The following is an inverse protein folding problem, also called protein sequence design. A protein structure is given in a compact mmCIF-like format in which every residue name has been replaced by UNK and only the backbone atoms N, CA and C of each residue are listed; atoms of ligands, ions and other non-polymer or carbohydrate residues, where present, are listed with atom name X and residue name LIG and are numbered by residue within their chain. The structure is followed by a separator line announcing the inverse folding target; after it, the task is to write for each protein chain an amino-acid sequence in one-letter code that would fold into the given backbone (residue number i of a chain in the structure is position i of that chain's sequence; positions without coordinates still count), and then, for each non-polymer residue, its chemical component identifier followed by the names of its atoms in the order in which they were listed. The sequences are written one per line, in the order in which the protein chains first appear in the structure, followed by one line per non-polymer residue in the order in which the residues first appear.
data_IF_731571926056
#
_entry.id   IF_731571926056
#
_cell.length_a   1.000
_cell.length_b   1.000
_cell.length_c   1.000
_cell.angle_alpha   90.00
_cell.angle_beta   90.00
_cell.angle_gamma   90.00
#
_symmetry.space_group_name_H-M   'P 1'
#
loop_
_entity.id
_entity.type
_entity.pdbx_description
1 polymer ?
#
# COMPACT_ATOMS: atom_id res chain seq x y z
N UNK A 1 -40.04 -39.57 -43.88
CA UNK A 1 -38.22 -39.07 -43.95
C UNK A 1 -38.07 -38.28 -43.40
N UNK A 2 -38.83 -37.54 -42.66
CA UNK A 2 -38.94 -35.88 -42.32
C UNK A 2 -38.53 -36.30 -40.65
N UNK A 3 -39.16 -37.30 -40.06
CA UNK A 3 -39.31 -36.96 -38.31
C UNK A 3 -37.90 -37.80 -38.24
N UNK A 4 -37.04 -38.33 -39.04
CA UNK A 4 -35.49 -38.80 -38.27
C UNK A 4 -34.59 -37.53 -38.68
N UNK A 5 -34.68 -36.28 -39.15
CA UNK A 5 -33.52 -35.34 -39.29
C UNK A 5 -33.75 -34.47 -38.05
N UNK A 6 -35.64 -34.15 -37.46
CA UNK A 6 -35.67 -33.88 -36.18
C UNK A 6 -34.92 -33.65 -34.99
N UNK A 7 -35.02 -35.27 -35.03
CA UNK A 7 -34.21 -35.82 -33.53
C UNK A 7 -32.78 -35.63 -33.97
N UNK A 8 -32.12 -35.61 -35.29
CA UNK A 8 -30.53 -35.55 -35.08
C UNK A 8 -30.44 -33.51 -35.00
N UNK A 9 -31.01 -32.91 -35.54
CA UNK A 9 -31.03 -31.76 -34.80
C UNK A 9 -30.91 -31.22 -32.91
N UNK A 10 -32.05 -32.31 -32.63
CA UNK A 10 -32.44 -31.81 -31.28
C UNK A 10 -31.42 -32.58 -30.82
N UNK A 11 -30.20 -33.74 -31.04
CA UNK A 11 -29.39 -33.97 -30.48
C UNK A 11 -28.20 -33.24 -30.73
N UNK A 12 -27.79 -32.58 -31.32
CA UNK A 12 -27.02 -31.50 -31.70
C UNK A 12 -26.99 -30.25 -30.98
N UNK A 13 -28.05 -29.96 -30.92
CA UNK A 13 -28.23 -28.64 -30.13
C UNK A 13 -28.09 -28.78 -28.23
N UNK A 14 -28.57 -30.09 -27.82
CA UNK A 14 -28.25 -30.67 -26.65
C UNK A 14 -26.55 -30.73 -26.19
N UNK A 15 -25.67 -31.30 -27.31
CA UNK A 15 -24.52 -31.35 -27.01
C UNK A 15 -23.68 -30.17 -27.35
N UNK A 16 -24.26 -29.10 -28.06
CA UNK A 16 -23.47 -27.68 -27.64
C UNK A 16 -23.80 -27.01 -26.94
N UNK A 17 -24.94 -27.16 -26.02
CA UNK A 17 -25.29 -26.53 -24.50
C UNK A 17 -24.54 -27.06 -23.14
N UNK A 18 -24.13 -28.07 -23.26
CA UNK A 18 -23.02 -28.72 -22.49
C UNK A 18 -21.62 -28.21 -22.51
N UNK A 19 -20.95 -26.90 -22.53
CA UNK A 19 -20.42 -26.30 -22.08
C UNK A 19 -20.51 -26.30 -20.39
N UNK A 20 -20.06 -27.05 -19.86
CA UNK A 20 -19.74 -26.96 -18.32
C UNK A 20 -18.77 -26.20 -18.38
N UNK A 21 -18.76 -25.06 -18.11
CA UNK A 21 -17.66 -23.77 -17.67
C UNK A 21 -16.97 -24.44 -15.99
N UNK A 22 -16.04 -25.26 -16.67
CA UNK A 22 -15.24 -25.67 -15.70
C UNK A 22 -14.63 -24.26 -14.77
N UNK A 23 -15.25 -24.78 -13.74
CA UNK A 23 -14.98 -22.99 -12.29
C UNK A 23 -13.49 -23.86 -12.30
N UNK A 24 -13.08 -23.62 -13.40
CA UNK A 24 -11.30 -23.10 -12.70
C UNK A 24 -11.20 -22.25 -11.32
N UNK A 25 -11.52 -23.29 -10.12
CA UNK A 25 -11.34 -22.60 -8.70
C UNK A 25 -9.53 -21.98 -9.30
N UNK A 26 -9.47 -20.56 -9.24
CA UNK A 26 -8.15 -19.86 -8.94
C UNK A 26 -8.49 -19.97 -7.56
N UNK A 27 -7.18 -20.62 -6.87
CA UNK A 27 -6.49 -20.55 -5.85
C UNK A 27 -5.62 -18.98 -5.43
N UNK A 28 -6.15 -17.80 -5.29
CA UNK A 28 -5.37 -16.72 -5.06
C UNK A 28 -4.23 -17.55 -4.39
N UNK A 29 -2.95 -16.65 -4.37
CA UNK A 29 -1.80 -16.56 -3.59
C UNK A 29 -2.08 -15.91 -2.61
N UNK A 30 -1.38 -17.01 -1.44
CA UNK A 30 -1.56 -15.82 -0.15
C UNK A 30 -0.18 -15.07 0.29
N UNK A 31 0.29 -14.64 -1.09
CA UNK A 31 1.40 -13.44 -1.10
C UNK A 31 1.15 -12.48 -2.15
N UNK A 32 2.08 -11.76 -1.96
CA UNK A 32 2.58 -10.73 -3.08
C UNK A 32 3.83 -10.73 -2.85
N UNK A 33 4.71 -10.19 -4.12
CA UNK A 33 5.81 -9.86 -3.95
C UNK A 33 5.96 -8.14 -4.35
N UNK A 34 6.75 -7.36 -3.12
CA UNK A 34 7.05 -5.86 -3.17
C UNK A 34 7.14 -5.07 -4.69
N UNK A 35 6.54 -4.78 -5.08
CA UNK A 35 6.85 -3.94 -6.36
C UNK A 35 6.10 -4.56 -8.20
N UNK A 36 5.22 -5.96 -7.44
CA UNK A 36 4.76 -7.14 -8.45
C UNK A 36 3.38 -5.94 -8.92
N UNK A 37 3.37 -5.90 -10.14
CA UNK A 37 2.27 -4.49 -10.87
C UNK A 37 1.55 -5.86 -12.06
N UNK A 38 1.30 -6.77 -12.31
CA UNK A 38 0.91 -7.59 -12.60
C UNK A 38 1.23 -9.49 -11.80
N UNK A 39 -0.41 -10.01 -12.28
CA UNK A 39 -0.18 -11.58 -11.93
C UNK A 39 -1.76 -11.43 -11.81
N UNK A 40 -2.17 -12.77 -11.43
CA UNK A 40 -3.30 -13.19 -11.05
C UNK A 40 -3.84 -12.60 -9.68
N UNK A 41 -4.92 -12.17 -9.71
CA UNK A 41 -5.51 -11.40 -8.60
C UNK A 41 -4.78 -10.07 -7.73
N UNK A 42 -4.07 -9.26 -8.84
CA UNK A 42 -3.14 -8.38 -8.31
C UNK A 42 -3.99 -7.45 -9.16
N UNK A 43 -4.65 -6.46 -8.17
CA UNK A 43 -4.91 -5.24 -8.23
C UNK A 43 -3.98 -4.43 -8.34
N UNK A 44 -3.42 -3.35 -9.19
CA UNK A 44 -2.25 -2.20 -9.53
C UNK A 44 -3.14 -1.34 -9.78
N UNK A 45 -2.64 0.25 -9.01
CA UNK A 45 -2.81 1.51 -9.26
C UNK A 45 -1.75 2.45 -9.17
N UNK A 46 -1.50 2.79 -10.34
CA UNK A 46 -0.28 4.01 -10.49
C UNK A 46 -1.37 5.35 -9.74
N UNK A 47 -0.16 6.13 -9.05
CA UNK A 47 -1.20 7.49 -8.57
C UNK A 47 0.35 8.63 -9.93
N UNK A 48 -0.89 9.44 -10.59
CA UNK A 48 -0.29 9.99 -11.39
C UNK A 48 -1.82 11.46 -11.04
N UNK A 49 -1.30 12.76 -10.80
CA UNK A 49 0.07 12.79 -10.22
C UNK A 49 0.51 12.08 -8.50
N UNK A 50 1.65 11.83 -8.40
CA UNK A 50 2.22 11.31 -6.99
C UNK A 50 1.50 11.94 -5.65
N UNK A 51 0.89 11.34 -4.38
CA UNK A 51 0.66 11.72 -4.01
C UNK A 51 1.87 11.93 -2.33
N UNK A 52 1.27 13.93 -2.16
CA UNK A 52 1.97 14.34 -1.56
C UNK A 52 1.59 14.14 -0.02
N UNK A 53 2.59 13.15 0.62
CA UNK A 53 2.50 12.85 2.24
C UNK A 53 2.93 14.08 2.95
N UNK A 54 3.05 15.47 2.46
CA UNK A 54 3.89 16.52 3.68
C UNK A 54 3.56 17.62 3.05
N UNK A 55 4.01 18.65 4.11
CA UNK A 55 3.70 19.89 4.53
C UNK A 55 4.17 20.53 3.27
N UNK A 56 3.28 21.06 2.33
CA UNK A 56 3.85 22.10 1.31
C UNK A 56 4.24 23.46 1.92
N UNK A 57 3.29 23.82 3.00
CA UNK A 57 3.64 25.10 3.44
C UNK A 57 3.62 25.15 5.15
N UNK A 58 4.96 25.28 5.45
CA UNK A 58 5.39 24.85 6.82
C UNK A 58 4.42 26.03 7.80
N UNK A 59 4.19 27.10 6.93
CA UNK A 59 4.12 29.07 8.06
C UNK A 59 2.95 28.97 7.81
N UNK A 60 1.82 28.24 6.75
CA UNK A 60 0.29 28.02 6.80
C UNK A 60 -0.47 27.16 7.75
N UNK A 61 0.57 25.73 7.36
CA UNK A 61 0.11 24.92 7.86
C UNK A 61 1.03 23.63 8.83
N UNK A 62 0.63 23.21 9.50
CA UNK A 62 1.99 22.39 10.34
C UNK A 62 1.90 21.15 10.74
N UNK A 63 0.56 20.68 9.72
CA UNK A 63 0.09 19.32 9.85
C UNK A 63 -0.38 18.61 8.35
N UNK A 64 -0.31 17.50 8.35
CA UNK A 64 -1.37 17.15 6.92
C UNK A 64 -1.66 15.72 7.48
N UNK A 65 -2.95 14.97 6.90
CA UNK A 65 -3.54 14.14 7.00
C UNK A 65 -4.11 13.34 5.69
N UNK A 66 -3.88 12.15 5.51
CA UNK A 66 -4.16 11.77 4.11
C UNK A 66 -4.51 10.26 4.73
N UNK A 67 -5.67 10.33 4.22
CA UNK A 67 -6.63 8.24 4.35
C UNK A 67 -6.53 8.09 3.19
N UNK A 68 -6.37 6.54 2.83
CA UNK A 68 -6.11 5.79 2.02
C UNK A 68 -7.08 4.57 2.38
N UNK A 69 -7.36 4.60 1.31
CA UNK A 69 -8.84 3.43 0.52
C UNK A 69 -8.04 2.68 -0.61
N UNK A 70 -7.37 1.79 0.03
CA UNK A 70 -6.51 0.89 -0.95
C UNK A 70 -7.03 -0.37 -1.51
N UNK A 71 -8.32 -0.59 -0.57
CA UNK A 71 -9.26 -1.86 -1.49
C UNK A 71 -10.41 -1.81 -1.97
N UNK A 72 -10.50 0.06 -2.18
CA UNK A 72 -11.45 0.72 -3.31
C UNK A 72 -12.89 0.39 -2.47
N UNK A 73 -12.93 -0.13 -1.21
CA UNK A 73 -14.51 -0.27 -0.54
C UNK A 73 -15.27 1.11 0.41
N UNK A 74 -14.85 2.37 0.09
CA UNK A 74 -15.33 3.73 0.19
C UNK A 74 -14.88 3.56 2.21
N UNK A 75 -14.32 2.53 2.56
CA UNK A 75 -13.73 2.77 3.91
C UNK A 75 -12.34 2.92 4.23
N UNK A 76 -11.90 3.85 4.15
CA UNK A 76 -10.45 4.13 4.89
C UNK A 76 -9.38 2.97 5.64
N UNK A 77 -8.37 2.69 5.07
CA UNK A 77 -7.84 1.45 5.59
C UNK A 77 -6.42 2.07 6.03
N UNK A 78 -5.96 2.85 5.39
CA UNK A 78 -4.90 3.53 6.68
C UNK A 78 -4.90 5.38 6.39
N UNK A 79 -4.02 5.88 7.68
CA UNK A 79 -3.99 7.25 7.79
C UNK A 79 -2.41 7.32 7.71
N UNK A 80 -1.77 7.78 6.92
CA UNK A 80 -0.65 9.20 7.34
C UNK A 80 -0.76 10.36 7.41
N UNK A 81 0.07 10.34 8.71
CA UNK A 81 0.35 11.70 9.23
C UNK A 81 1.15 12.50 9.30
N UNK A 82 1.81 13.75 8.83
CA UNK A 82 3.11 14.36 8.61
C UNK A 82 2.12 15.75 9.63
N UNK A 83 3.20 16.10 10.22
CA UNK A 83 3.78 16.97 10.85
C UNK A 83 4.96 17.89 10.90
N UNK A 84 4.88 18.99 11.76
CA UNK A 84 5.94 19.60 11.78
C UNK A 84 6.17 21.07 12.85
N UNK A 85 6.85 20.95 13.67
CA UNK A 85 7.12 22.24 14.47
C UNK A 85 7.22 23.42 13.20
N UNK A 86 6.43 24.60 13.62
CA UNK A 86 6.93 25.86 13.23
C UNK A 86 7.82 26.38 13.39
N UNK A 87 8.66 26.45 12.31
CA UNK A 87 10.09 27.00 12.43
C UNK A 87 9.96 28.40 13.05
N UNK A 88 10.24 28.28 14.72
CA UNK A 88 10.47 28.83 15.60
C UNK A 88 11.13 30.09 15.66
N UNK A 89 10.96 31.13 16.03
CA UNK A 89 12.14 32.02 16.55
C UNK A 89 13.15 31.55 17.96
N UNK A 90 13.23 30.40 18.04
CA UNK A 90 13.67 29.86 19.17
C UNK A 90 14.84 29.15 18.49
N UNK A 91 14.59 28.84 17.09
CA UNK A 91 15.65 28.15 16.23
C UNK A 91 15.17 26.48 16.57
N UNK A 92 14.54 25.85 16.58
CA UNK A 92 14.04 24.37 16.18
C UNK A 92 13.34 24.08 14.81
N UNK A 93 14.02 23.12 14.52
CA UNK A 93 12.50 22.16 13.60
C UNK A 93 12.62 21.04 13.44
N UNK A 94 11.63 20.26 13.19
CA UNK A 94 11.14 19.53 13.52
C UNK A 94 10.10 18.90 12.54
N UNK A 95 10.58 17.72 12.05
CA UNK A 95 9.42 16.88 11.52
C UNK A 95 9.24 15.65 11.76
N UNK A 96 7.94 15.40 11.29
CA UNK A 96 7.16 13.80 11.68
C UNK A 96 6.31 13.19 10.65
N UNK A 97 6.63 12.16 10.57
CA UNK A 97 5.95 11.43 9.44
C UNK A 97 5.27 9.45 9.65
N UNK A 98 4.05 9.22 10.16
CA UNK A 98 3.61 8.17 10.79
C UNK A 98 2.81 7.66 9.44
N UNK A 99 2.36 6.41 10.02
CA UNK A 99 1.22 5.68 9.03
C UNK A 99 0.46 4.86 10.58
N UNK A 100 -0.76 5.31 10.29
CA UNK A 100 -1.84 4.19 11.40
C UNK A 100 -2.27 3.30 10.78
N UNK A 101 -2.42 2.15 10.83
CA UNK A 101 -3.73 1.24 10.00
C UNK A 101 -4.70 1.41 11.02
N UNK A 102 -5.95 0.85 10.10
CA UNK A 102 -7.37 1.40 10.89
C UNK A 102 -8.19 -0.08 10.95
N UNK A 103 -8.98 -0.09 11.78
CA UNK A 103 -9.80 -1.31 12.42
C UNK A 103 -8.53 -2.00 12.04
N UNK A 104 -8.71 -3.43 11.67
CA UNK A 104 -8.18 -4.67 11.74
C UNK A 104 -6.79 -4.70 10.83
N UNK A 105 -6.15 -3.42 10.08
CA UNK A 105 -5.37 -3.53 9.37
C UNK A 105 -4.11 -3.46 9.89
N UNK A 106 -3.11 -3.93 9.09
CA UNK A 106 -2.03 -3.92 9.85
C UNK A 106 -0.49 -3.29 8.68
N UNK A 107 0.14 -3.13 9.38
CA UNK A 107 1.52 -2.65 8.40
C UNK A 107 2.22 -3.16 8.36
N UNK A 108 3.12 -3.33 7.92
CA UNK A 108 4.75 -4.22 7.72
C UNK A 108 6.10 -3.09 8.73
N UNK A 109 6.32 -3.58 9.87
CA UNK A 109 7.54 -3.30 10.50
C UNK A 109 8.74 -3.96 10.88
N UNK A 110 9.65 -2.81 11.20
CA UNK A 110 10.76 -3.65 11.88
C UNK A 110 10.74 -3.68 13.10
N UNK A 111 10.87 -5.60 13.27
CA UNK A 111 10.48 -5.77 15.16
C UNK A 111 11.46 -5.28 16.07
N UNK A 112 12.63 -4.68 15.71
CA UNK A 112 13.36 -4.00 16.74
C UNK A 112 12.90 -2.72 17.27
N UNK A 113 12.65 -1.97 15.93
CA UNK A 113 12.97 -0.32 16.21
C UNK A 113 11.02 -0.37 16.57
N UNK A 114 9.85 -1.08 15.78
CA UNK A 114 8.14 -1.04 15.31
C UNK A 114 8.49 0.22 14.49
N UNK A 115 9.52 0.63 13.75
CA UNK A 115 9.12 1.72 12.42
C UNK A 115 8.85 1.06 11.51
N UNK A 116 8.15 1.36 10.62
CA UNK A 116 7.65 1.24 9.01
C UNK A 116 9.25 0.51 8.20
N UNK A 117 8.70 -0.61 8.06
CA UNK A 117 9.99 -0.97 7.22
C UNK A 117 10.32 -1.00 6.05
N UNK A 118 11.55 -1.19 5.57
CA UNK A 118 11.70 -0.80 4.03
C UNK A 118 11.80 -2.13 3.41
N UNK A 119 10.74 -2.63 2.89
CA UNK A 119 10.98 -3.94 1.93
C UNK A 119 11.56 -3.54 0.85
N UNK A 120 12.60 -4.56 0.36
CA UNK A 120 13.22 -4.86 -1.32
C UNK A 120 12.31 -5.00 -1.85
N UNK A 121 12.54 -4.37 -3.31
CA UNK A 121 11.67 -5.31 -4.51
C UNK A 121 12.08 -6.61 -4.74
N UNK A 122 10.91 -7.61 -4.86
CA UNK A 122 10.62 -8.83 -5.15
C UNK A 122 11.14 -9.47 -3.74
N UNK A 123 10.62 -8.88 -2.65
CA UNK A 123 10.63 -9.77 -1.39
C UNK A 123 8.95 -9.73 -0.92
N UNK A 124 8.92 -11.03 -0.54
CA UNK A 124 7.91 -11.48 -0.43
C UNK A 124 7.06 -10.81 0.96
N UNK A 125 5.69 -10.51 0.55
CA UNK A 125 4.92 -9.99 1.69
C UNK A 125 3.85 -11.03 1.86
N UNK A 126 3.72 -11.60 3.19
CA UNK A 126 3.05 -12.54 3.55
C UNK A 126 2.37 -12.70 5.13
N UNK A 127 1.70 -13.87 5.13
CA UNK A 127 1.61 -13.88 7.28
C UNK A 127 2.70 -13.81 7.99
N UNK A 128 4.26 -14.22 7.22
CA UNK A 128 5.21 -14.65 8.03
C UNK A 128 6.16 -13.27 8.24
N UNK A 129 5.47 -11.74 7.74
CA UNK A 129 6.08 -10.68 7.81
C UNK A 129 5.77 -10.15 9.47
N UNK A 130 6.71 -9.25 9.87
CA UNK A 130 6.11 -8.44 11.35
C UNK A 130 5.36 -7.66 10.88
N UNK A 131 3.62 -7.70 11.57
CA UNK A 131 2.83 -7.05 11.36
C UNK A 131 2.61 -5.98 12.83
N UNK A 132 2.34 -4.81 12.27
CA UNK A 132 1.82 -3.73 13.55
C UNK A 132 0.09 -3.77 13.16
N UNK A 133 -0.43 -3.38 13.72
CA UNK A 133 -1.72 -2.50 14.33
C UNK A 133 -1.91 -1.51 15.01
N UNK A 134 -0.94 -0.84 15.19
CA UNK A 134 -0.78 0.12 15.87
C UNK A 134 0.24 1.47 14.51
N UNK A 135 0.09 2.53 15.42
CA UNK A 135 0.73 3.79 14.17
C UNK A 135 2.25 3.02 14.34
N UNK A 136 3.39 3.12 13.31
CA UNK A 136 4.38 3.28 12.72
C UNK A 136 5.66 4.70 12.36
N UNK A 137 6.05 4.87 13.08
CA UNK A 137 7.10 5.84 12.52
C UNK A 137 7.96 5.65 10.86
N UNK A 138 7.31 6.23 9.92
CA UNK A 138 7.85 6.57 8.41
C UNK A 138 9.62 7.24 8.77
N UNK A 139 9.53 8.17 9.55
CA UNK A 139 10.41 9.27 9.16
C UNK A 139 10.59 10.33 10.45
N UNK A 140 11.45 10.41 11.25
CA UNK A 140 11.68 12.10 11.73
C UNK A 140 12.72 12.51 11.62
N UNK A 141 12.67 13.99 12.18
CA UNK A 141 13.99 15.08 12.35
C UNK A 141 13.40 15.37 13.28
N UNK A 142 14.64 15.98 13.54
CA UNK A 142 14.75 16.78 15.02
C UNK A 142 16.06 17.95 14.56
N UNK A 143 15.98 18.85 15.54
CA UNK A 143 17.17 19.96 15.12
C UNK A 143 17.21 20.75 16.18
N UNK A 144 17.91 21.28 16.89
CA UNK A 144 18.06 23.18 18.24
C UNK A 144 19.11 23.70 17.72
N UNK A 145 19.47 24.78 17.75
CA UNK A 145 19.86 25.79 17.62
C UNK A 145 20.87 25.59 18.32
N UNK A 146 22.52 25.61 18.44
CA UNK A 146 23.52 25.06 18.98
C UNK A 146 23.57 23.16 19.58
N UNK A 147 22.44 22.98 19.00
CA UNK A 147 22.81 21.49 19.17
C UNK A 147 23.39 20.53 18.03
N UNK A 148 22.92 19.46 18.31
CA UNK A 148 22.90 18.37 16.83
C UNK A 148 21.33 17.88 16.50
N UNK A 149 21.47 17.93 14.95
CA UNK A 149 20.48 17.33 14.57
C UNK A 149 20.62 15.44 14.72
N UNK A 150 18.70 15.32 14.58
CA UNK A 150 18.86 13.74 14.94
C UNK A 150 17.54 13.41 13.31
N UNK A 151 17.71 12.34 13.21
CA UNK A 151 17.26 12.14 12.22
C UNK A 151 16.78 10.46 12.23
N UNK A 152 15.78 10.11 12.67
CA UNK A 152 15.42 8.73 12.79
C UNK A 152 14.26 8.21 11.59
N UNK A 153 13.65 6.95 11.63
CA UNK A 153 12.86 5.82 10.80
C UNK A 153 14.22 5.68 9.89
N UNK A 154 13.84 4.02 9.11
CA UNK A 154 14.17 3.58 8.12
C UNK A 154 13.62 4.38 6.66
N UNK A 155 12.65 5.52 6.75
CA UNK A 155 13.01 5.78 4.93
C UNK A 155 13.67 6.98 4.91
N UNK A 156 14.57 7.57 5.91
CA UNK A 156 15.26 8.85 5.96
C UNK A 156 15.86 8.97 4.43
N UNK A 157 16.70 8.01 3.85
CA UNK A 157 17.77 7.91 3.09
C UNK A 157 16.85 7.07 1.77
N UNK A 158 15.40 6.92 1.60
CA UNK A 158 14.86 6.13 0.43
C UNK A 158 14.72 7.35 -0.30
N UNK A 159 15.22 7.56 -1.41
CA UNK A 159 15.38 8.26 -2.85
C UNK A 159 14.98 8.34 -3.86
N UNK A 160 14.69 6.50 -4.41
CA UNK A 160 14.51 6.14 -5.42
C UNK A 160 12.88 5.30 -5.31
N UNK A 161 11.93 5.40 -6.67
CA UNK A 161 11.09 4.99 -6.31
C UNK A 161 11.05 3.07 -7.24
N UNK A 162 10.27 2.35 -6.69
CA UNK A 162 10.64 1.22 -6.87
C UNK A 162 11.43 0.31 -6.22
N UNK A 163 12.46 0.72 -5.66
CA UNK A 163 13.46 0.15 -4.87
C UNK A 163 13.26 -0.54 -3.63
N UNK A 164 12.14 0.44 -2.76
CA UNK A 164 11.62 -0.57 -1.13
C UNK A 164 9.99 -0.05 -1.15
N UNK A 165 8.83 -0.65 -0.44
CA UNK A 165 7.96 -0.48 -0.50
C UNK A 165 7.77 -0.71 1.03
N UNK A 166 6.40 -0.11 1.22
CA UNK A 166 5.77 -0.30 2.37
C UNK A 166 5.27 -1.36 2.07
N UNK A 167 5.17 -2.58 3.05
CA UNK A 167 3.80 -3.79 2.74
C UNK A 167 2.89 -3.43 4.10
N UNK A 168 1.91 -4.37 3.38
CA UNK A 168 0.22 -3.76 4.08
C UNK A 168 -0.27 -5.08 4.32
N UNK A 169 -1.52 -5.19 5.06
CA UNK A 169 -2.19 -6.59 5.53
C UNK A 169 -3.61 -5.16 5.76
N UNK A 170 -4.61 -5.86 4.64
CA UNK A 170 -5.81 -5.74 5.48
C UNK A 170 -6.80 -6.88 5.37
N UNK A 171 -7.85 -6.66 6.41
CA UNK A 171 -8.50 -8.12 6.84
C UNK A 171 -9.94 -7.40 6.63
N UNK A 172 -10.73 -7.93 5.66
CA UNK A 172 -12.01 -7.73 4.67
C UNK A 172 -13.04 -9.09 5.21
N UNK A 173 -13.53 -9.13 5.64
CA UNK A 173 -14.96 -10.46 5.62
C UNK A 173 -14.53 -11.75 5.96
N UNK A 174 -12.94 -11.50 7.00
CA UNK A 174 -12.85 -12.45 7.47
C UNK A 174 -11.34 -12.74 6.54
N UNK A 175 -11.47 -12.42 5.51
CA UNK A 175 -9.91 -12.55 4.59
C UNK A 175 -9.15 -11.71 4.88
N UNK A 176 -8.22 -12.26 4.49
CA UNK A 176 -6.65 -11.53 4.84
C UNK A 176 -6.22 -11.08 2.78
N UNK A 177 -5.92 -10.09 2.75
CA UNK A 177 -5.49 -9.56 1.19
C UNK A 177 -3.86 -8.24 1.59
N UNK A 178 -3.35 -9.01 1.38
CA UNK A 178 -1.87 -8.34 1.23
C UNK A 178 -1.74 -7.03 0.12
N UNK A 179 -0.04 -6.22 0.00
CA UNK A 179 -0.30 -5.86 -0.63
C UNK A 179 1.03 -4.65 -0.35
N UNK A 180 1.56 -4.07 -1.28
CA UNK A 180 2.37 -2.81 -1.57
C UNK A 180 2.07 -1.56 -1.27
N UNK A 181 2.75 -0.60 -0.77
CA UNK A 181 2.59 0.83 -1.63
C UNK A 181 3.85 1.27 -1.92
N UNK A 182 4.24 2.11 -2.89
CA UNK A 182 5.95 2.52 -3.21
C UNK A 182 5.44 3.82 -2.75
N UNK A 183 6.76 4.38 -2.35
CA UNK A 183 6.97 5.53 -1.84
C UNK A 183 8.81 5.89 -1.77
N UNK A 184 8.47 7.27 -2.25
CA UNK A 184 10.11 7.73 -2.07
C UNK A 184 9.96 9.21 -1.44
N UNK A 185 11.37 9.25 -1.45
CA UNK A 185 11.55 11.09 -0.48
C UNK A 185 12.12 11.74 -1.83
N UNK A 186 11.33 12.93 -2.03
CA UNK A 186 12.05 14.20 -2.82
C UNK A 186 12.98 15.07 -1.59
N UNK A 187 14.26 14.81 -2.10
CA UNK A 187 15.64 15.32 -1.70
C UNK A 187 15.35 16.69 -2.72
N UNK A 188 15.02 17.49 -3.66
CA UNK A 188 15.39 18.94 -4.18
C UNK A 188 14.98 19.95 -3.54
N UNK A 189 14.37 19.70 -2.45
CA UNK A 189 14.23 20.84 -1.75
C UNK A 189 14.40 20.60 -0.14
N UNK A 190 14.37 21.93 0.62
CA UNK A 190 14.76 21.72 1.75
C UNK A 190 13.89 20.88 2.54
N UNK A 191 12.70 21.02 2.32
CA UNK A 191 11.36 20.37 3.21
C UNK A 191 11.18 18.70 2.99
N UNK A 192 11.16 18.12 4.09
CA UNK A 192 10.53 17.40 4.07
C UNK A 192 9.37 17.06 2.92
N UNK A 193 9.68 15.82 2.27
CA UNK A 193 8.89 16.02 1.25
C UNK A 193 8.72 13.95 0.60
N UNK A 194 7.62 13.21 1.00
CA UNK A 194 7.27 11.88 0.63
C UNK A 194 6.01 12.03 -0.16
N UNK A 195 6.55 10.68 -1.33
CA UNK A 195 5.69 11.15 -2.42
C UNK A 195 5.17 9.20 -2.13
N UNK A 196 4.00 9.39 -2.36
CA UNK A 196 3.37 7.98 -2.71
C UNK A 196 2.95 7.92 -4.00
N UNK A 197 3.66 6.93 -4.84
CA UNK A 197 3.76 6.72 -6.32
C UNK A 197 3.07 6.03 -7.11
N UNK A 198 2.60 4.44 -5.97
CA UNK A 198 1.81 3.55 -6.79
C UNK A 198 1.62 2.21 -5.62
N UNK A 199 0.95 1.68 -5.75
CA UNK A 199 0.44 0.66 -5.57
C UNK A 199 0.27 -0.88 -6.10
N UNK A 200 0.20 -1.97 -5.36
CA UNK A 200 -0.85 -3.08 -5.63
C UNK A 200 -1.21 -4.22 -4.80
N UNK A 201 -2.57 -4.58 -5.12
CA UNK A 201 -3.31 -5.21 -3.57
C UNK A 201 -3.20 -6.83 -4.47
N UNK A 202 -3.51 -8.43 -3.80
CA UNK A 202 -3.89 -9.22 -3.39
C UNK A 202 -5.45 -8.91 -4.03
N UNK A 203 -6.14 -9.71 -4.46
CA UNK A 203 -7.73 -9.18 -4.66
C UNK A 203 -8.56 -10.32 -5.61
N UNK A 204 -9.27 -10.68 -4.70
CA UNK A 204 -10.75 -12.10 -5.05
C UNK A 204 -11.05 -11.18 -6.57
N UNK A 205 -11.47 -12.31 -7.29
CA UNK A 205 -12.28 -12.13 -8.47
C UNK A 205 -13.61 -12.37 -8.16
N UNK A 206 -14.36 -10.68 -7.95
CA UNK A 206 -16.04 -11.21 -7.54
C UNK A 206 -16.28 -11.98 -9.32
N UNK A 207 -16.51 -13.53 -9.14
CA UNK A 207 -17.12 -14.05 -10.18
C UNK A 207 -18.65 -14.07 -10.64
#
# INVERSE_FOLDING_TARGET
MERSILYIIIIQVILFCSCEKENVNYTLDDFIQAGQKTGAGIEYTDLDPDIHCTIIDPWEKTDTTINLDLNKDGIDDFTIKGSMCHPSMLGSDCENLSITPLLKNAICINPTTNWMDTIPHYQTINEESNWSHDEALIYSYFWIMGGNSSTEGHWKDVSISDRYFIGFKILKDDKTFFGWIGMKRDLTNWSFKFLLTDYAILKEYDN
#
